data_IF_441651783502
#
_entry.id   IF_441651783502
#
_cell.length_a   1.000
_cell.length_b   1.000
_cell.length_c   1.000
_cell.angle_alpha   90.00
_cell.angle_beta   90.00
_cell.angle_gamma   90.00
#
_symmetry.space_group_name_H-M   'P 1'
#
loop_
_entity.id
_entity.type
_entity.pdbx_description
1 polymer ?
#
# COMPACT_ATOMS: atom_id res chain seq x y z
N UNK A 1 1.60 6.22 5.22
CA UNK A 1 2.28 7.08 5.86
C UNK A 1 2.12 6.77 7.50
N UNK A 2 1.23 6.46 8.00
CA UNK A 2 0.82 5.75 9.29
C UNK A 2 -0.40 5.16 9.11
N UNK A 3 -1.21 4.77 10.56
CA UNK A 3 -2.15 3.74 10.96
C UNK A 3 -3.76 4.60 9.97
N UNK A 4 -3.60 5.95 10.63
CA UNK A 4 -4.76 6.69 10.21
C UNK A 4 -4.64 7.01 8.43
N UNK A 5 -3.80 6.87 7.66
CA UNK A 5 -3.87 6.83 6.63
C UNK A 5 -3.95 5.64 5.85
N UNK A 6 -3.31 4.71 6.16
CA UNK A 6 -4.03 2.67 6.11
C UNK A 6 -5.38 2.78 6.77
N UNK A 7 -6.12 3.03 7.36
CA UNK A 7 -7.63 2.95 7.89
C UNK A 7 -8.62 3.77 7.24
N UNK A 8 -8.62 4.72 6.46
CA UNK A 8 -8.65 5.91 5.96
C UNK A 8 -8.84 5.16 4.51
N UNK A 9 -7.56 4.26 3.88
CA UNK A 9 -7.62 4.11 2.81
C UNK A 9 -8.48 2.48 2.47
N UNK A 10 -8.79 2.11 3.67
CA UNK A 10 -9.30 1.10 4.01
C UNK A 10 -10.79 0.96 3.87
N UNK A 11 -11.35 1.93 4.48
CA UNK A 11 -12.75 2.56 4.17
C UNK A 11 -13.57 2.88 3.10
N UNK A 12 -12.29 3.29 2.17
CA UNK A 12 -12.51 3.83 0.81
C UNK A 12 -12.31 2.57 -0.23
N UNK A 13 -11.46 1.66 -0.14
CA UNK A 13 -12.05 0.12 -0.88
C UNK A 13 -13.01 -0.59 -0.23
N UNK A 14 -13.40 -0.34 0.82
CA UNK A 14 -14.87 -1.14 0.98
C UNK A 14 -16.33 -0.21 0.55
N UNK A 15 -15.98 1.22 0.97
CA UNK A 15 -16.76 1.89 0.71
C UNK A 15 -17.65 2.10 -0.83
N UNK A 16 -16.45 1.95 -1.56
CA UNK A 16 -16.83 2.23 -2.85
C UNK A 16 -16.66 0.42 -3.65
N UNK A 17 -16.23 -0.78 -2.88
CA UNK A 17 -16.36 -2.17 -3.17
C UNK A 17 -15.42 -2.17 -4.42
N UNK A 18 -14.28 -1.77 -4.45
CA UNK A 18 -12.91 -1.46 -5.39
C UNK A 18 -12.53 -2.69 -5.32
N UNK A 19 -12.54 -3.57 -4.46
CA UNK A 19 -12.23 -5.00 -4.87
C UNK A 19 -12.77 -5.78 -6.04
N UNK A 20 -13.98 -5.73 -5.90
CA UNK A 20 -15.25 -6.00 -6.57
C UNK A 20 -14.98 -5.48 -7.91
N UNK A 21 -14.11 -4.70 -8.07
CA UNK A 21 -14.27 -3.78 -9.71
C UNK A 21 -12.93 -4.05 -10.39
N UNK A 22 -11.48 -3.74 -9.55
CA UNK A 22 -10.45 -3.56 -9.99
C UNK A 22 -9.31 -4.41 -9.15
N UNK A 23 -8.33 -4.57 -9.23
CA UNK A 23 -7.17 -5.12 -8.85
C UNK A 23 -6.86 -3.93 -8.03
N UNK A 24 -6.43 -3.77 -6.15
CA UNK A 24 -6.04 -2.59 -5.38
C UNK A 24 -5.04 -2.73 -4.78
N UNK A 25 -4.09 -1.59 -5.04
CA UNK A 25 -2.39 -1.87 -5.01
C UNK A 25 -2.61 -1.11 -3.73
N UNK A 26 -1.91 -1.80 -2.62
CA UNK A 26 -1.41 -0.94 -1.70
C UNK A 26 -0.21 -0.83 -1.89
N UNK A 27 0.94 0.72 -1.21
CA UNK A 27 2.22 0.85 -1.11
C UNK A 27 2.23 1.62 -0.34
N UNK A 28 3.70 1.24 0.68
CA UNK A 28 4.47 1.80 1.81
C UNK A 28 4.62 2.95 1.00
N UNK A 29 4.67 4.16 1.72
CA UNK A 29 5.14 5.86 1.74
C UNK A 29 6.87 5.30 2.27
N UNK A 30 7.55 5.57 1.20
CA UNK A 30 8.97 5.34 0.92
C UNK A 30 9.31 6.31 2.21
N UNK A 31 10.34 5.94 2.84
CA UNK A 31 10.73 6.45 4.01
C UNK A 31 10.22 6.72 5.35
N UNK A 32 8.71 6.49 5.43
CA UNK A 32 7.60 6.80 5.94
C UNK A 32 7.12 5.97 7.01
N UNK A 33 6.79 4.80 5.80
CA UNK A 33 6.33 3.52 6.19
C UNK A 33 7.43 2.53 5.90
N UNK A 34 6.89 1.79 6.95
CA UNK A 34 8.31 0.45 6.66
C UNK A 34 6.89 -0.76 5.64
N UNK A 35 7.69 -1.53 4.78
CA UNK A 35 6.64 -1.88 3.83
C UNK A 35 6.41 -3.56 4.76
N UNK A 36 7.39 -4.13 5.86
CA UNK A 36 6.58 -5.04 6.88
C UNK A 36 5.83 -4.50 7.46
N UNK A 37 5.37 -3.50 8.13
CA UNK A 37 4.07 -2.81 8.86
C UNK A 37 3.22 -3.04 7.85
N UNK A 38 3.20 -2.67 6.55
CA UNK A 38 2.28 -2.41 5.88
C UNK A 38 1.67 -3.34 5.57
N UNK A 39 2.91 -4.58 5.27
CA UNK A 39 2.34 -5.67 5.57
C UNK A 39 1.32 -6.83 6.69
N UNK A 40 1.83 -6.34 7.33
CA UNK A 40 1.05 -6.68 8.69
C UNK A 40 0.11 -6.22 8.58
N UNK A 41 -0.25 -5.20 8.65
CA UNK A 41 -1.69 -4.37 8.76
C UNK A 41 -2.65 -5.17 7.96
N UNK A 42 -2.03 -5.25 6.77
CA UNK A 42 -2.99 -6.24 5.27
C UNK A 42 -3.52 -7.45 5.14
N UNK A 43 -2.52 -7.78 6.45
CA UNK A 43 -2.49 -9.36 6.89
C UNK A 43 -3.33 -9.71 7.79
N UNK A 44 -3.59 -8.66 8.84
CA UNK A 44 -4.26 -8.61 10.16
C UNK A 44 -5.83 -8.39 10.01
N UNK A 45 -5.69 -7.60 8.89
CA UNK A 45 -6.93 -7.04 8.52
C UNK A 45 -7.81 -7.81 7.25
N UNK A 46 -6.92 -8.67 7.04
CA UNK A 46 -7.38 -9.89 5.46
C UNK A 46 -8.17 -8.74 4.69
N UNK A 47 -7.69 -7.84 4.28
CA UNK A 47 -7.81 -7.07 3.37
C UNK A 47 -7.72 -7.59 2.12
N UNK A 48 -8.66 -7.49 1.09
CA UNK A 48 -8.56 -8.29 -0.17
C UNK A 48 -8.22 -6.89 -0.91
N UNK A 49 -6.37 -6.96 -0.63
CA UNK A 49 -5.79 -5.74 -2.02
C UNK A 49 -4.38 -6.55 -1.83
N UNK A 50 -3.49 -6.17 -3.28
CA UNK A 50 -2.59 -6.41 -3.48
C UNK A 50 -1.31 -5.37 -3.04
N UNK A 51 -0.42 -6.29 -2.41
CA UNK A 51 0.74 -5.24 -1.02
C UNK A 51 1.94 -5.16 -3.10
N UNK A 52 2.22 -3.79 -3.20
CA UNK A 52 3.06 -3.63 -4.18
C UNK A 52 4.36 -2.59 -3.78
N UNK A 53 5.58 -3.31 -3.69
CA UNK A 53 7.03 -2.56 -3.43
C UNK A 53 7.28 -1.27 -4.30
N UNK A 54 7.84 -0.15 -3.95
CA UNK A 54 8.14 0.78 -4.99
C UNK A 54 9.24 0.50 -5.43
N UNK A 55 9.38 -0.56 -5.83
CA UNK A 55 11.01 -1.65 -6.75
C UNK A 55 11.96 -0.77 -6.98
N UNK A 56 11.58 0.33 -8.53
CA UNK A 56 12.04 1.44 -7.80
C UNK A 56 13.28 2.30 -7.47
N UNK A 57 12.68 2.48 -6.17
CA UNK A 57 12.90 3.29 -5.00
C UNK A 57 14.21 2.01 -4.64
N UNK A 58 14.40 1.28 -4.74
CA UNK A 58 15.54 0.09 -3.96
C UNK A 58 16.66 -0.18 -4.77
N UNK A 59 15.76 -0.06 -6.57
CA UNK A 59 16.97 -0.47 -7.76
C UNK A 59 17.95 1.39 -7.97
N UNK A 60 17.13 2.16 -8.05
CA UNK A 60 17.39 3.28 -8.56
C UNK A 60 17.60 4.58 -7.25
N UNK A 61 17.04 4.07 -6.17
CA UNK A 61 16.80 5.24 -5.70
C UNK A 61 16.00 6.60 -5.69
N UNK A 62 16.20 7.59 -6.05
CA UNK A 62 15.54 8.58 -6.37
C UNK A 62 16.07 9.35 -8.16
N UNK A 63 16.88 8.39 -8.56
CA UNK A 63 17.36 8.76 -10.00
C UNK A 63 16.61 9.13 -11.17
N UNK A 64 16.15 10.27 -10.86
CA UNK A 64 14.92 10.62 -11.95
C UNK A 64 15.28 10.29 -13.68
N UNK A 65 14.52 9.23 -14.18
CA UNK A 65 14.75 9.23 -15.51
C UNK A 65 15.68 8.12 -15.64
N UNK A 66 15.77 7.18 -15.78
CA UNK A 66 16.65 5.89 -16.34
C UNK A 66 15.41 5.09 -17.31
#
# INVERSE_FOLDING_TARGET
>A
RDRADYDWSRAMVAAHELDKRCEVLFSPVHGELSATELAEWILADRLPVRMQIQLHKYLWQDARGR
#
